data_IF_422341668582
#
_entry.id   IF_422341668582
#
_cell.length_a   1.000
_cell.length_b   1.000
_cell.length_c   1.000
_cell.angle_alpha   90.00
_cell.angle_beta   90.00
_cell.angle_gamma   90.00
#
_symmetry.space_group_name_H-M   'P 1'
#
loop_
_entity.id
_entity.type
_entity.pdbx_description
1 polymer ?
#
# COMPACT_ATOMS: atom_id res chain seq x y z
N UNK A 1 14.14 6.11 18.75
CA UNK A 1 14.29 5.51 17.51
C UNK A 1 14.17 6.42 16.48
N UNK A 2 15.17 6.71 14.85
CA UNK A 2 15.07 7.42 13.82
C UNK A 2 14.13 7.70 13.51
N UNK A 3 13.15 8.79 13.66
CA UNK A 3 12.12 8.78 12.49
C UNK A 3 11.21 8.49 11.36
N UNK A 4 10.92 7.89 11.47
CA UNK A 4 10.30 6.63 9.88
C UNK A 4 9.03 7.46 9.51
N UNK A 5 9.40 8.20 8.61
CA UNK A 5 8.09 8.61 7.43
C UNK A 5 7.52 8.11 6.80
N UNK A 6 6.43 8.08 6.37
CA UNK A 6 5.33 7.44 5.42
C UNK A 6 4.75 7.99 4.82
N UNK A 7 4.74 7.80 3.36
CA UNK A 7 3.70 8.47 2.20
C UNK A 7 2.88 7.65 1.80
N UNK A 8 1.29 8.33 1.78
CA UNK A 8 0.19 7.33 1.34
C UNK A 8 -0.14 8.40 0.01
N UNK A 9 -0.15 7.38 -1.25
CA UNK A 9 -0.42 7.77 -2.15
C UNK A 9 -1.50 7.52 -2.41
N UNK A 10 -2.64 8.40 -2.40
CA UNK A 10 -3.93 8.92 -2.89
C UNK A 10 -4.16 9.62 -4.90
N UNK A 11 -5.04 9.04 -4.96
CA UNK A 11 -5.90 9.53 -6.18
C UNK A 11 -7.39 9.41 -6.04
N UNK A 12 -7.79 10.18 -7.24
CA UNK A 12 -9.52 9.96 -7.50
C UNK A 12 -9.89 8.89 -7.77
N UNK A 13 -10.95 8.14 -7.08
CA UNK A 13 -11.20 6.59 -6.91
C UNK A 13 -10.06 5.88 -6.00
N UNK A 14 -9.55 5.95 -4.96
CA UNK A 14 -8.96 5.36 -4.36
C UNK A 14 -10.64 4.92 -3.01
N UNK A 15 -10.45 3.60 -2.69
CA UNK A 15 -11.19 2.59 -2.38
C UNK A 15 -11.14 3.30 -0.43
N UNK A 16 -12.05 3.70 -0.12
CA UNK A 16 -12.08 4.84 1.37
C UNK A 16 -11.90 4.05 2.59
N UNK A 17 -11.68 2.61 2.46
CA UNK A 17 -11.28 1.47 3.01
C UNK A 17 -9.99 1.45 3.29
N UNK A 18 -8.96 1.70 2.46
CA UNK A 18 -7.51 2.34 2.21
C UNK A 18 -7.15 3.34 3.25
N UNK A 19 -8.20 4.28 4.00
CA UNK A 19 -7.26 5.27 4.70
C UNK A 19 -7.16 4.93 6.08
N UNK A 20 -7.51 3.45 5.90
CA UNK A 20 -7.03 2.50 6.97
C UNK A 20 -5.39 2.38 7.34
N UNK A 21 -5.18 3.05 6.45
CA UNK A 21 -3.29 2.72 6.64
C UNK A 21 -3.16 3.72 7.34
N UNK A 22 -3.58 5.16 7.11
CA UNK A 22 -3.26 6.59 7.97
C UNK A 22 -3.66 6.04 9.35
N UNK A 23 -5.03 5.33 9.27
CA UNK A 23 -5.66 5.24 11.31
C UNK A 23 -4.72 4.05 11.62
N UNK A 24 -4.25 3.28 11.26
CA UNK A 24 -3.09 2.66 11.28
C UNK A 24 -1.65 3.23 12.17
N UNK A 25 -1.35 4.00 11.23
CA UNK A 25 0.26 4.74 11.21
C UNK A 25 -0.26 5.80 12.34
N UNK A 26 -1.55 6.18 12.41
CA UNK A 26 -2.17 7.41 13.48
C UNK A 26 -2.22 6.49 14.87
N UNK A 27 -2.98 5.42 14.67
CA UNK A 27 -2.47 4.53 16.34
C UNK A 27 -1.23 4.33 16.85
N UNK A 28 -0.33 3.65 15.91
CA UNK A 28 1.18 3.93 16.20
C UNK A 28 2.18 4.84 16.37
N UNK A 29 1.53 5.70 16.32
CA UNK A 29 2.17 7.49 16.41
C UNK A 29 1.93 7.20 17.99
N UNK A 30 0.68 7.04 19.08
CA UNK A 30 0.72 6.80 20.11
C UNK A 30 1.82 6.29 20.76
N UNK A 31 1.98 5.12 20.48
CA UNK A 31 3.36 4.74 20.82
C UNK A 31 4.82 4.51 20.40
N UNK A 32 4.62 5.23 19.29
CA UNK A 32 6.34 5.76 18.69
C UNK A 32 5.71 7.03 18.03
N UNK A 33 6.56 8.23 19.17
CA UNK A 33 5.98 9.95 18.43
C UNK A 33 6.57 10.07 17.49
N UNK A 34 7.72 9.68 17.05
CA UNK A 34 8.25 9.71 15.94
C UNK A 34 7.94 9.29 14.86
N UNK A 35 7.12 8.60 15.10
CA UNK A 35 6.50 8.04 12.89
C UNK A 35 6.02 9.78 12.50
N UNK A 36 6.34 9.83 11.45
CA UNK A 36 5.75 10.81 10.77
C UNK A 36 4.95 10.59 9.41
N UNK A 37 3.53 10.93 8.76
CA UNK A 37 2.67 10.46 8.15
C UNK A 37 2.11 11.71 7.12
N UNK A 38 1.98 11.52 5.78
CA UNK A 38 1.50 12.44 5.02
C UNK A 38 0.88 11.28 3.91
N UNK A 39 -0.15 12.39 3.19
CA UNK A 39 -0.85 11.98 1.69
C UNK A 39 -0.02 12.58 0.62
N UNK A 40 -0.05 12.24 -0.33
CA UNK A 40 0.65 12.55 -1.53
C UNK A 40 -0.54 12.10 -2.62
N UNK A 41 -1.02 13.41 -3.28
CA UNK A 41 -1.86 13.02 -5.04
C UNK A 41 -1.44 13.42 -6.48
N UNK A 42 -1.62 12.93 -7.44
CA UNK A 42 -1.45 13.37 -8.29
C UNK A 42 -1.08 14.95 -8.64
N UNK A 43 -2.54 15.47 -8.01
CA UNK A 43 -2.48 17.34 -7.84
C UNK A 43 -2.58 17.80 -6.26
N UNK A 44 -2.48 18.89 -5.84
CA UNK A 44 -2.62 19.48 -4.78
C UNK A 44 -4.21 19.61 -4.84
N UNK A 45 -4.35 19.25 -3.40
CA UNK A 45 -6.18 19.66 -3.22
C UNK A 45 -6.96 18.59 -3.23
N UNK A 46 -8.35 18.65 -3.33
CA UNK A 46 -8.95 17.78 -2.84
C UNK A 46 -9.23 16.34 -4.14
N UNK A 47 -9.02 15.11 -3.71
CA UNK A 47 -8.92 13.68 -3.90
C UNK A 47 -10.68 13.39 -3.48
N UNK A 48 -11.14 13.19 -4.82
CA UNK A 48 -12.47 12.48 -4.64
C UNK A 48 -12.54 11.12 -4.46
N UNK A 49 -12.38 9.91 -3.86
CA UNK A 49 -12.33 8.97 -3.47
C UNK A 49 -13.28 7.94 -3.90
N UNK A 50 -13.72 6.85 -3.80
CA UNK A 50 -14.78 5.97 -4.40
C UNK A 50 -15.93 6.25 -3.55
N UNK A 51 -17.07 6.41 -4.37
CA UNK A 51 -18.60 6.90 -3.42
C UNK A 51 -18.66 8.18 -3.33
N UNK A 52 -17.54 9.39 -3.69
CA UNK A 52 -17.37 10.70 -3.47
C UNK A 52 -17.13 11.07 -1.91
N UNK A 53 -16.79 10.24 -1.33
CA UNK A 53 -16.04 10.89 -0.22
C UNK A 53 -14.51 11.56 -0.38
N UNK A 54 -14.73 13.03 -0.09
CA UNK A 54 -13.72 14.17 -0.49
C UNK A 54 -12.44 14.17 0.83
N UNK A 55 -11.40 13.65 0.47
CA UNK A 55 -10.13 13.97 1.74
C UNK A 55 -8.97 14.96 0.88
N UNK A 56 -8.98 15.83 1.31
CA UNK A 56 -7.63 16.90 1.25
C UNK A 56 -6.39 16.43 1.01
N UNK A 57 -5.36 16.44 -0.37
CA UNK A 57 -3.88 15.41 -0.01
C UNK A 57 -2.86 16.90 0.72
N UNK A 58 -2.54 15.85 1.70
CA UNK A 58 -1.05 17.03 2.20
C UNK A 58 0.01 18.04 0.79
N UNK A 59 -0.27 16.63 0.17
CA UNK A 59 1.24 16.89 -1.36
C UNK A 59 1.01 17.06 -2.63
N UNK A 60 1.18 17.26 -3.67
CA UNK A 60 1.08 16.53 -4.46
C UNK A 60 2.20 15.83 -5.12
N UNK A 61 2.36 15.41 -6.37
CA UNK A 61 3.30 14.15 -6.37
C UNK A 61 4.67 15.28 -6.63
N UNK A 62 4.78 16.56 -7.07
CA UNK A 62 5.67 17.60 -7.84
C UNK A 62 6.15 18.27 -7.06
N UNK A 63 5.62 18.26 -5.35
CA UNK A 63 6.55 18.70 -4.46
C UNK A 63 6.45 17.42 -3.13
N UNK A 64 6.48 16.51 -3.32
CA UNK A 64 5.98 15.51 -2.54
C UNK A 64 7.42 15.16 -1.47
N UNK A 65 7.53 15.39 -0.41
CA UNK A 65 8.51 15.64 0.45
C UNK A 65 9.38 14.12 0.47
N UNK A 66 10.81 13.72 0.99
CA UNK A 66 11.25 12.76 1.13
C UNK A 66 10.68 11.75 2.40
N UNK A 67 10.50 10.47 1.61
CA UNK A 67 9.82 9.58 2.77
C UNK A 67 10.73 8.12 2.98
N UNK A 68 10.43 7.47 3.66
CA UNK A 68 11.13 6.65 4.11
C UNK A 68 10.18 5.18 3.33
N UNK A 69 9.09 5.09 3.51
CA UNK A 69 8.11 3.70 2.86
C UNK A 69 6.93 5.16 2.10
N UNK A 70 6.66 4.63 0.48
CA UNK A 70 5.57 5.04 -0.06
C UNK A 70 4.49 4.20 -0.24
N UNK A 71 3.36 4.40 0.36
CA UNK A 71 2.55 3.09 0.07
C UNK A 71 1.32 3.24 -0.99
N UNK A 72 1.62 2.53 -1.93
CA UNK A 72 0.27 2.82 -3.50
C UNK A 72 -0.87 2.35 -2.89
N UNK A 73 -1.99 3.40 -2.97
CA UNK A 73 -3.35 2.59 -2.27
C UNK A 73 -4.21 1.95 -3.65
N UNK A 74 -5.15 1.15 -3.59
CA UNK A 74 -6.22 0.83 -5.03
C UNK A 74 -7.57 1.30 -4.50
N UNK A 75 -8.31 0.83 -5.09
CA UNK A 75 -9.88 1.13 -5.44
C UNK A 75 -10.19 1.64 -6.93
N UNK A 76 -11.45 1.53 -7.61
CA UNK A 76 -11.98 2.14 -8.73
C UNK A 76 -11.21 2.37 -9.75
N UNK A 77 -10.46 3.35 -9.05
CA UNK A 77 -9.60 3.94 -10.00
C UNK A 77 -8.18 3.80 -10.53
N UNK A 78 -7.83 2.23 -10.35
CA UNK A 78 -6.63 1.92 -10.15
C UNK A 78 -6.57 1.72 -11.82
N UNK A 79 -7.25 1.97 -12.68
CA UNK A 79 -6.78 1.68 -13.97
C UNK A 79 -6.63 2.51 -14.72
N UNK A 80 -6.83 4.10 -14.80
CA UNK A 80 -7.19 5.37 -14.66
C UNK A 80 -5.18 5.57 -14.24
N UNK A 81 -5.08 5.08 -12.72
CA UNK A 81 -3.44 5.71 -12.94
C UNK A 81 -2.55 4.77 -13.13
N UNK A 82 -3.01 3.41 -13.37
CA UNK A 82 -2.13 2.23 -14.14
C UNK A 82 -1.63 2.88 -15.62
N UNK A 83 -2.70 3.73 -16.31
CA UNK A 83 -2.08 4.48 -17.72
C UNK A 83 -1.83 6.13 -17.79
N UNK A 84 -1.78 6.57 -16.45
CA UNK A 84 -1.37 7.76 -16.21
C UNK A 84 0.67 8.32 -16.63
N UNK A 85 0.67 8.53 -17.17
CA UNK A 85 2.15 8.65 -17.64
C UNK A 85 2.66 9.29 -16.17
N UNK A 86 1.96 10.53 -16.04
CA UNK A 86 2.59 11.29 -14.47
C UNK A 86 2.80 10.37 -13.98
N UNK A 87 1.68 9.45 -13.00
CA UNK A 87 2.18 8.73 -12.04
C UNK A 87 2.75 7.72 -12.19
N UNK A 88 2.85 7.11 -13.45
CA UNK A 88 4.16 6.26 -13.54
C UNK A 88 5.63 6.76 -13.32
N UNK A 89 6.10 7.84 -13.96
CA UNK A 89 6.92 8.29 -13.24
C UNK A 89 7.53 8.84 -12.48
N UNK A 90 6.26 9.13 -11.71
CA UNK A 90 6.76 9.12 -10.69
C UNK A 90 7.14 8.32 -9.60
N UNK A 91 6.14 7.16 -9.35
CA UNK A 91 6.65 5.82 -9.14
C UNK A 91 7.32 5.14 -9.31
N UNK A 92 8.14 5.20 -10.47
CA UNK A 92 9.68 4.90 -11.02
C UNK A 92 10.83 5.86 -10.53
N UNK A 93 10.24 7.45 -10.52
CA UNK A 93 11.86 8.32 -9.89
C UNK A 93 11.94 8.12 -8.87
N UNK A 94 10.61 8.06 -8.09
CA UNK A 94 10.71 8.74 -6.56
C UNK A 94 11.61 7.13 -5.86
N UNK A 95 12.28 7.43 -4.86
CA UNK A 95 13.28 7.13 -4.30
C UNK A 95 12.83 6.86 -2.60
N UNK A 96 12.16 6.25 -2.06
CA UNK A 96 11.96 6.20 -0.63
C UNK A 96 12.91 5.41 0.10
N UNK A 97 13.48 5.64 1.03
CA UNK A 97 14.82 5.44 2.12
C UNK A 97 14.68 3.77 2.29
N UNK A 98 13.29 3.37 2.26
CA UNK A 98 13.02 1.81 3.01
C UNK A 98 12.43 0.84 1.83
N UNK A 99 11.17 1.38 1.69
CA UNK A 99 10.72 0.39 0.60
C UNK A 99 9.60 1.53 -0.53
N UNK A 100 9.30 0.77 -1.16
CA UNK A 100 8.26 1.36 -1.86
C UNK A 100 7.01 0.34 -1.93
N UNK A 101 6.02 0.64 -1.43
CA UNK A 101 4.94 -0.70 -0.99
C UNK A 101 3.60 -0.18 -1.64
N UNK A 102 2.56 -1.14 -1.97
CA UNK A 102 1.03 -0.94 -2.59
C UNK A 102 0.49 -1.83 -1.61
N UNK A 103 -0.66 -1.46 -1.56
CA UNK A 103 -2.14 -2.08 -1.13
C UNK A 103 -3.12 -2.66 -2.18
N UNK A 104 -3.85 -3.77 -2.08
CA UNK A 104 -5.34 -3.78 -2.82
C UNK A 104 -4.53 -4.09 -4.30
N UNK A 105 -5.71 -3.30 -5.31
CA UNK A 105 -5.28 -2.99 -6.78
C UNK A 105 -4.27 -1.84 -6.95
N UNK A 106 -3.13 -1.16 -5.94
CA UNK A 106 -2.05 -0.82 -5.97
C UNK A 106 -1.01 -1.49 -6.67
N UNK A 107 -1.51 -2.66 -5.91
CA UNK A 107 -0.52 -3.64 -6.73
C UNK A 107 -0.36 -3.54 -8.33
N UNK A 108 -1.46 -3.43 -9.04
CA UNK A 108 -1.31 -3.06 -10.42
C UNK A 108 -1.10 -1.65 -10.97
N UNK A 109 -0.88 -0.92 -10.40
CA UNK A 109 -0.58 0.62 -10.81
C UNK A 109 1.23 0.08 -10.56
N UNK A 110 1.40 -0.56 -9.11
CA UNK A 110 3.33 -0.48 -9.50
C UNK A 110 3.45 -1.72 -10.57
N UNK A 111 2.53 -2.34 -11.22
CA UNK A 111 2.66 -3.48 -12.12
C UNK A 111 3.10 -2.72 -13.77
N UNK A 112 2.03 -1.92 -13.16
CA UNK A 112 2.38 -1.14 -15.00
C UNK A 112 3.44 -0.10 -14.71
N UNK A 113 4.14 0.35 -13.72
CA UNK A 113 5.68 0.99 -13.94
C UNK A 113 7.12 0.05 -14.44
N UNK A 114 6.47 -1.23 -14.33
CA UNK A 114 7.62 -2.13 -14.62
C UNK A 114 8.60 -2.45 -13.58
N UNK A 115 8.43 -1.80 -12.08
CA UNK A 115 9.30 -2.18 -10.99
C UNK A 115 8.91 -3.48 -10.33
N UNK A 116 7.88 -4.42 -10.91
CA UNK A 116 7.82 -5.63 -9.98
C UNK A 116 7.95 -6.59 -11.48
N UNK A 117 8.53 -6.07 -12.48
CA UNK A 117 9.59 -7.45 -13.35
C UNK A 117 10.68 -8.35 -12.42
N UNK A 118 10.62 -9.66 -12.58
CA UNK A 118 11.52 -10.49 -12.29
C UNK A 118 11.38 -10.37 -10.74
N UNK A 119 10.08 -10.35 -10.26
CA UNK A 119 10.23 -10.28 -8.96
C UNK A 119 8.88 -10.73 -8.52
N UNK A 120 8.53 -10.86 -7.15
CA UNK A 120 7.37 -11.73 -6.65
C UNK A 120 6.47 -10.80 -6.19
N UNK A 121 5.17 -10.89 -6.36
CA UNK A 121 3.96 -9.66 -6.08
C UNK A 121 2.91 -10.49 -6.18
N UNK A 122 1.90 -9.67 -4.81
CA UNK A 122 0.41 -9.83 -4.99
C UNK A 122 0.01 -8.77 -5.01
N UNK A 123 -1.56 -8.76 -5.02
CA UNK A 123 -2.48 -7.68 -5.31
C UNK A 123 -3.51 -8.17 -4.70
N UNK A 124 -4.86 -7.38 -4.87
CA UNK A 124 -6.11 -7.39 -4.36
C UNK A 124 -6.45 -9.12 -5.40
N UNK A 125 -7.08 -9.97 -4.55
CA UNK A 125 -7.59 -11.65 -5.42
C UNK A 125 -8.25 -11.74 -5.95
N UNK A 126 -9.53 -10.93 -4.93
CA UNK A 126 -11.11 -10.90 -5.95
C UNK A 126 -11.52 -9.68 -6.60
N UNK A 127 -12.42 -9.77 -7.40
CA UNK A 127 -13.29 -8.72 -8.59
C UNK A 127 -14.29 -8.72 -7.44
N UNK A 128 -15.13 -7.46 -7.28
CA UNK A 128 -16.19 -7.86 -7.19
C UNK A 128 -17.36 -8.74 -8.26
N UNK A 129 -18.96 -8.83 -8.18
CA UNK A 129 -19.55 -9.92 -9.26
C UNK A 129 -19.46 -8.96 -10.48
N UNK A 130 -19.03 -10.08 -10.90
CA UNK A 130 -18.92 -9.23 -12.68
C UNK A 130 -17.43 -8.56 -12.88
N UNK A 131 -16.50 -8.42 -12.19
CA UNK A 131 -15.08 -7.74 -12.04
C UNK A 131 -14.61 -9.32 -12.28
N UNK A 132 -12.94 -8.63 -13.43
CA UNK A 132 -12.25 -9.51 -13.10
C UNK A 132 -11.30 -9.80 -11.90
N UNK A 133 -10.90 -11.08 -11.36
CA UNK A 133 -9.85 -10.98 -10.62
C UNK A 133 -8.40 -10.13 -10.25
N UNK A 134 -8.22 -9.68 -9.77
CA UNK A 134 -7.52 -8.31 -10.03
C UNK A 134 -6.09 -8.83 -10.31
N UNK A 135 -5.56 -10.20 -9.24
CA UNK A 135 -4.54 -10.91 -8.90
C UNK A 135 -4.43 -12.03 -10.42
N UNK A 136 -5.34 -12.31 -10.92
CA UNK A 136 -5.38 -12.97 -12.02
C UNK A 136 -4.99 -12.13 -13.25
N UNK A 137 -5.74 -10.66 -13.58
CA UNK A 137 -5.84 -9.84 -14.06
C UNK A 137 -3.66 -9.21 -14.58
N UNK A 138 -3.11 -9.14 -13.29
CA UNK A 138 -1.65 -9.05 -12.86
C UNK A 138 -0.83 -10.23 -13.76
N UNK A 139 -1.00 -11.38 -13.46
CA UNK A 139 -0.98 -12.54 -14.01
C UNK A 139 -0.84 -12.39 -15.75
N UNK A 140 -1.82 -12.24 -16.16
CA UNK A 140 -2.15 -12.17 -17.60
C UNK A 140 -2.01 -11.20 -18.22
N UNK A 141 -1.10 -9.71 -17.24
CA UNK A 141 -0.95 -8.59 -18.18
C UNK A 141 0.49 -8.59 -18.27
N UNK A 142 0.81 -9.19 -16.97
CA UNK A 142 2.80 -8.61 -16.54
C UNK A 142 3.52 -10.05 -16.28
N UNK A 143 3.48 -10.85 -17.27
CA UNK A 143 3.62 -12.36 -17.29
C UNK A 143 5.31 -12.24 -16.80
N UNK A 144 5.99 -10.69 -16.47
CA UNK A 144 7.47 -11.08 -16.02
C UNK A 144 7.49 -10.67 -14.22
N UNK A 145 6.17 -10.58 -13.68
CA UNK A 145 5.86 -11.49 -12.86
C UNK A 145 5.92 -12.30 -12.20
N UNK A 146 6.19 -12.69 -11.22
CA UNK A 146 5.74 -13.93 -10.00
C UNK A 146 4.85 -13.51 -9.23
N UNK A 147 3.31 -13.99 -9.97
CA UNK A 147 2.26 -13.89 -8.98
C UNK A 147 1.98 -14.52 -7.80
N UNK A 148 2.11 -14.07 -6.42
CA UNK A 148 1.85 -15.13 -5.58
C UNK A 148 -0.03 -14.86 -4.60
N UNK A 149 -0.76 -15.60 -4.63
CA UNK A 149 -1.67 -15.59 -3.92
C UNK A 149 -1.21 -15.60 -1.95
N UNK A 150 -1.23 -14.46 -2.01
CA UNK A 150 -0.23 -14.34 -0.63
C UNK A 150 -1.12 -12.63 0.15
N UNK A 151 -0.92 -12.66 1.67
CA UNK A 151 -1.71 -11.17 2.54
C UNK A 151 -0.26 -10.56 2.03
N UNK A 152 0.78 -10.69 2.18
CA UNK A 152 2.04 -9.99 1.87
C UNK A 152 3.42 -10.66 1.23
N UNK A 153 3.53 -9.96 0.25
CA UNK A 153 5.04 -9.61 -0.67
C UNK A 153 5.84 -9.15 -0.21
N UNK A 154 7.11 -9.26 0.48
CA UNK A 154 8.11 -8.74 0.75
C UNK A 154 9.66 -8.83 -0.44
N UNK A 155 10.02 -7.95 -1.03
CA UNK A 155 10.72 -7.99 -1.43
C UNK A 155 12.10 -7.33 -1.28
N UNK A 156 11.89 -7.03 -0.06
CA UNK A 156 13.28 -6.08 0.27
C UNK A 156 12.56 -4.50 0.18
N UNK A 157 12.87 -4.06 -1.21
CA UNK A 157 12.96 -2.69 -0.98
C UNK A 157 11.27 -2.31 -1.83
N UNK A 158 10.74 -3.40 -1.92
CA UNK A 158 9.49 -3.21 -2.61
C UNK A 158 8.47 -4.22 -2.19
N UNK A 159 7.20 -3.99 -1.67
CA UNK A 159 6.46 -4.99 -0.86
C UNK A 159 4.94 -4.75 -1.31
N UNK A 160 4.67 -5.77 -1.50
CA UNK A 160 2.96 -5.70 -2.05
C UNK A 160 2.02 -6.11 -1.27
N UNK A 161 0.68 -6.09 -0.15
CA UNK A 161 -0.15 -6.39 -0.11
C UNK A 161 -1.38 -6.78 -0.81
N UNK A 162 -2.00 -7.90 -0.62
CA UNK A 162 -3.66 -7.87 -0.38
C UNK A 162 -4.47 -6.96 -0.41
N UNK A 163 -5.88 -7.05 -0.90
CA UNK A 163 -6.65 -5.97 -0.43
C UNK A 163 -8.14 -6.68 0.16
N UNK A 164 -8.98 -5.95 0.75
CA UNK A 164 -9.25 -4.43 0.86
C UNK A 164 -9.14 -4.39 2.25
N UNK A 165 -9.15 -4.87 3.07
CA UNK A 165 -8.92 -4.58 4.87
C UNK A 165 -7.38 -5.24 4.60
N UNK A 166 -6.76 -5.90 4.28
CA UNK A 166 -5.29 -6.36 4.05
C UNK A 166 -4.36 -4.99 3.83
N UNK A 167 -5.13 -4.32 3.41
CA UNK A 167 -4.18 -3.04 3.81
C UNK A 167 -4.01 -2.58 5.60
N UNK A 168 -4.16 -2.89 6.06
CA UNK A 168 -3.90 -2.84 7.61
C UNK A 168 -3.36 -3.79 7.44
N UNK A 169 -3.27 -5.30 7.90
CA UNK A 169 -2.02 -6.37 8.06
C UNK A 169 -0.94 -5.65 6.95
N UNK A 170 -0.82 -5.00 5.79
CA UNK A 170 0.21 -4.55 5.03
C UNK A 170 0.98 -3.34 5.76
N UNK A 171 -0.27 -2.38 6.68
CA UNK A 171 0.92 -1.82 6.94
C UNK A 171 0.97 -1.99 8.46
N UNK A 172 0.55 -2.46 8.96
CA UNK A 172 1.20 -3.29 10.30
C UNK A 172 2.54 -4.47 10.15
N UNK A 173 2.69 -5.28 8.71
CA UNK A 173 3.75 -5.80 8.59
C UNK A 173 4.83 -4.60 8.27
N UNK A 174 4.64 -3.13 7.41
CA UNK A 174 5.96 -2.23 7.15
C UNK A 174 6.24 -1.37 8.85
N UNK A 175 5.21 -1.64 9.91
CA UNK A 175 5.12 -1.05 10.76
C UNK A 175 6.60 -1.79 12.17
N UNK A 176 6.26 -3.51 11.79
CA UNK A 176 6.94 -4.36 12.34
C UNK A 176 8.62 -4.18 11.66
N UNK A 177 8.47 -4.10 9.99
CA UNK A 177 9.82 -4.04 9.24
C UNK A 177 10.63 -2.76 9.87
N UNK A 178 9.86 -1.91 9.84
CA UNK A 178 10.79 -0.56 9.72
C UNK A 178 10.62 0.36 11.22
N UNK A 179 9.68 0.49 12.35
CA UNK A 179 9.65 0.66 13.11
C UNK A 179 10.07 -0.32 14.23
N UNK A 180 9.30 -1.48 14.13
CA UNK A 180 9.36 -2.52 15.35
C UNK A 180 8.64 -3.49 15.54
N UNK A 181 9.45 -4.40 16.06
CA UNK A 181 7.75 -6.09 16.37
C UNK A 181 6.71 -5.39 17.18
N UNK A 182 7.39 -4.70 18.49
CA UNK A 182 6.26 -4.12 19.62
C UNK A 182 5.40 -2.98 19.26
N UNK A 183 6.16 -1.93 18.27
CA UNK A 183 5.18 -1.28 17.96
C UNK A 183 3.91 -1.73 17.41
N UNK A 184 4.21 -2.77 16.26
CA UNK A 184 3.20 -3.35 15.62
C UNK A 184 2.32 -3.42 16.52
N UNK A 185 2.70 -5.06 17.28
CA UNK A 185 2.27 -5.92 17.81
C UNK A 185 1.27 -5.02 19.14
N UNK A 186 1.78 -3.97 19.78
CA UNK A 186 1.06 -2.82 20.01
C UNK A 186 -0.28 -2.75 19.85
N UNK A 187 0.13 -1.85 18.18
CA UNK A 187 -0.79 -0.68 17.40
C UNK A 187 -2.01 -2.18 17.08
N UNK A 188 -1.65 -3.34 17.19
CA UNK A 188 -2.77 -4.07 16.45
C UNK A 188 -3.63 -4.37 17.77
N UNK A 189 -2.91 -4.91 18.91
CA UNK A 189 -3.84 -4.88 20.12
C UNK A 189 -4.71 -3.30 20.40
N UNK A 190 -4.00 -2.47 20.22
CA UNK A 190 -4.80 -0.81 20.60
C UNK A 190 -5.99 -0.95 19.30
N UNK A 191 -5.89 -0.97 18.70
CA UNK A 191 -6.87 -1.61 17.64
C UNK A 191 -7.96 -2.55 18.05
N UNK A 192 -8.00 -3.64 18.96
CA UNK A 192 -8.60 -5.05 19.17
C UNK A 192 -8.37 -5.48 18.05
N UNK A 193 -7.03 -5.68 16.68
CA UNK A 193 -7.07 -6.34 15.38
C UNK A 193 -5.67 -7.63 15.93
N UNK A 194 -5.36 -7.73 16.72
CA UNK A 194 -4.34 -8.66 17.02
C UNK A 194 -4.77 -9.94 16.83
N UNK A 195 -6.20 -10.58 17.10
CA UNK A 195 -6.52 -11.94 16.41
C UNK A 195 -6.78 -11.80 15.00
N UNK A 196 -7.36 -10.82 14.51
CA UNK A 196 -7.48 -11.00 13.03
C UNK A 196 -6.36 -11.03 11.97
N UNK A 197 -5.51 -10.05 12.30
CA UNK A 197 -3.45 -10.18 11.94
C UNK A 197 -3.00 -11.86 11.68
N UNK A 198 -3.32 -12.08 12.89
CA UNK A 198 -3.00 -13.42 13.12
C UNK A 198 -3.90 -14.76 12.56
N UNK A 199 -4.69 -14.37 12.40
CA UNK A 199 -5.76 -15.19 11.75
C UNK A 199 -5.50 -15.56 10.03
N UNK A 200 -5.75 -13.54 10.27
CA UNK A 200 -5.03 -13.74 8.25
C UNK A 200 -3.67 -14.12 7.75
N UNK A 201 -2.92 -14.54 8.91
CA UNK A 201 -1.35 -14.41 8.22
C UNK A 201 -1.73 -16.14 8.13
N UNK A 202 -2.14 -16.84 8.61
CA UNK A 202 -2.29 -18.21 9.15
C UNK A 202 -3.19 -18.74 7.86
N UNK A 203 -4.10 -17.88 7.46
CA UNK A 203 -5.21 -18.08 6.11
C UNK A 203 -4.40 -18.08 5.14
N UNK A 204 -3.71 -17.00 4.97
CA UNK A 204 -3.07 -16.53 3.44
C UNK A 204 -1.15 -16.54 3.22
N UNK A 205 -0.79 -16.22 4.57
CA UNK A 205 0.79 -16.39 4.33
C UNK A 205 1.06 -15.51 4.20
N UNK A 206 2.29 -15.31 4.32
CA UNK A 206 3.02 -13.69 3.77
C UNK A 206 4.18 -14.82 2.94
N UNK A 207 5.09 -13.83 2.20
CA UNK A 207 6.07 -14.13 1.46
C UNK A 207 7.31 -13.27 1.85
N UNK A 208 8.68 -13.60 2.18
CA UNK A 208 9.19 -12.53 2.65
C UNK A 208 10.69 -13.18 1.80
N UNK A 209 11.28 -12.11 1.31
CA UNK A 209 12.53 -12.27 0.95
C UNK A 209 13.59 -12.70 1.85
N UNK A 210 14.25 -13.90 2.05
CA UNK A 210 15.73 -14.27 2.70
C UNK A 210 16.46 -13.59 2.68
#
# INVERSE_FOLDING_TARGET
MPAVRFAQFIYDGVEPVELAIYGVLSMARRIAPEIEMFTVAPRAGVVEMANGLRVLADHAMADCPPADVLIVCGGPGWSREAANPATLDFLRTFRPRKALASVCTGGMVLAATGLLDGRRATTKRDGFEGEPSPLRLMREKHPAIQVLEARVVDEGSVITGGGVTLCIDCTLHLLRRFVGEDVAARTASAMAYADAWEANRKALGDWTRA
#
